data_IF_327110131205
#
_entry.id   IF_327110131205
#
_cell.length_a   1.000
_cell.length_b   1.000
_cell.length_c   1.000
_cell.angle_alpha   90.00
_cell.angle_beta   90.00
_cell.angle_gamma   90.00
#
_symmetry.space_group_name_H-M   'P 1'
#
loop_
_entity.id
_entity.type
_entity.pdbx_description
1 polymer ?
#
# COMPACT_ATOMS: atom_id res chain seq x y z
N UNK A 1 1.67 -58.53 -31.28
CA UNK A 1 0.58 -58.49 -32.13
C UNK A 1 -0.75 -58.70 -31.16
N UNK A 2 -1.28 -58.02 -30.49
CA UNK A 2 -2.54 -58.30 -29.58
C UNK A 2 -4.29 -56.98 -30.03
N UNK A 3 -4.81 -57.78 -30.68
CA UNK A 3 -6.10 -57.29 -31.51
C UNK A 3 -6.26 -56.93 -29.49
N UNK A 4 -6.89 -55.64 -28.93
CA UNK A 4 -7.98 -55.72 -28.38
C UNK A 4 -8.83 -54.60 -29.38
N UNK A 5 -9.93 -55.15 -29.32
CA UNK A 5 -11.86 -54.91 -29.94
C UNK A 5 -11.55 -53.09 -29.94
N UNK A 6 -11.54 -52.82 -30.73
CA UNK A 6 -13.21 -51.68 -30.08
C UNK A 6 -14.57 -52.21 -29.78
N UNK A 7 -14.80 -51.49 -29.05
CA UNK A 7 -16.60 -50.82 -28.45
C UNK A 7 -16.81 -50.11 -28.38
N UNK A 8 -17.68 -49.11 -29.01
CA UNK A 8 -18.23 -47.83 -29.31
C UNK A 8 -19.70 -48.18 -28.44
N UNK A 9 -19.64 -47.11 -27.94
CA UNK A 9 -21.19 -46.52 -27.83
C UNK A 9 -21.43 -45.12 -27.06
N UNK A 10 -21.55 -44.48 -27.65
CA UNK A 10 -22.27 -43.07 -26.59
C UNK A 10 -22.59 -43.10 -25.52
N UNK A 11 -22.43 -42.61 -24.54
CA UNK A 11 -23.27 -41.39 -24.08
C UNK A 11 -22.42 -40.28 -24.08
N UNK A 12 -22.70 -39.64 -25.14
CA UNK A 12 -23.09 -37.69 -25.50
C UNK A 12 -23.71 -37.87 -24.34
N UNK A 13 -24.33 -37.87 -23.21
CA UNK A 13 -25.32 -36.95 -22.23
C UNK A 13 -24.69 -35.43 -22.58
N UNK A 14 -25.10 -34.93 -23.52
CA UNK A 14 -25.93 -33.55 -23.30
C UNK A 14 -26.47 -33.51 -22.09
N UNK A 15 -25.74 -33.21 -21.26
CA UNK A 15 -26.05 -32.52 -19.82
C UNK A 15 -27.06 -31.51 -20.22
N UNK A 16 -28.41 -31.29 -20.39
CA UNK A 16 -29.04 -30.29 -20.64
C UNK A 16 -28.79 -28.86 -19.51
N UNK A 17 -27.88 -28.53 -20.01
CA UNK A 17 -27.46 -27.24 -19.16
C UNK A 17 -28.26 -26.14 -18.72
N UNK A 18 -28.64 -27.39 -17.45
CA UNK A 18 -29.92 -26.46 -16.28
C UNK A 18 -29.40 -24.98 -16.45
N UNK A 19 -29.93 -24.11 -16.90
CA UNK A 19 -29.95 -22.80 -16.81
C UNK A 19 -30.37 -22.65 -15.49
N UNK A 20 -29.38 -22.23 -14.86
CA UNK A 20 -30.13 -21.18 -13.09
C UNK A 20 -31.25 -20.16 -13.54
N UNK A 21 -32.16 -20.46 -12.40
CA UNK A 21 -32.80 -19.63 -12.12
C UNK A 21 -31.98 -18.05 -11.92
N UNK A 22 -32.75 -16.84 -12.81
CA UNK A 22 -32.52 -15.30 -12.34
C UNK A 22 -31.76 -15.11 -10.66
N UNK A 23 -32.53 -15.89 -9.99
CA UNK A 23 -32.24 -15.86 -8.62
C UNK A 23 -30.92 -16.49 -8.23
N UNK A 24 -30.87 -18.04 -8.63
CA UNK A 24 -29.71 -18.70 -8.24
C UNK A 24 -28.57 -18.36 -9.05
N UNK A 25 -28.75 -17.65 -10.07
CA UNK A 25 -27.08 -16.93 -11.41
C UNK A 25 -26.91 -16.00 -10.21
N UNK A 26 -27.74 -14.91 -9.85
CA UNK A 26 -27.16 -13.89 -8.64
C UNK A 26 -26.41 -15.24 -7.04
N UNK A 27 -27.10 -15.54 -6.82
CA UNK A 27 -26.67 -16.31 -5.35
C UNK A 27 -25.22 -17.21 -5.60
N UNK A 28 -24.89 -17.46 -6.96
CA UNK A 28 -23.97 -18.25 -7.10
C UNK A 28 -22.79 -17.16 -7.71
N UNK A 29 -23.31 -16.42 -8.59
CA UNK A 29 -22.20 -15.09 -8.35
C UNK A 29 -21.78 -14.37 -7.32
N UNK A 30 -22.80 -14.20 -6.33
CA UNK A 30 -22.36 -13.71 -5.10
C UNK A 30 -21.09 -14.75 -3.98
N UNK A 31 -21.39 -15.94 -4.36
CA UNK A 31 -20.90 -17.04 -3.60
C UNK A 31 -19.06 -16.80 -4.24
N UNK A 32 -19.22 -16.72 -5.55
CA UNK A 32 -17.90 -17.08 -6.36
C UNK A 32 -17.12 -16.11 -6.04
N UNK A 33 -17.74 -14.47 -6.40
CA UNK A 33 -16.93 -13.53 -6.37
C UNK A 33 -16.88 -12.54 -4.99
N UNK A 34 -17.43 -13.01 -3.97
CA UNK A 34 -17.32 -12.50 -2.38
C UNK A 34 -15.79 -12.19 -2.14
N UNK A 35 -15.59 -12.83 -1.97
CA UNK A 35 -13.94 -12.87 -1.52
C UNK A 35 -12.85 -12.25 -2.45
N UNK A 36 -13.00 -12.50 -3.70
CA UNK A 36 -12.20 -11.48 -4.70
C UNK A 36 -12.53 -9.87 -4.73
N UNK A 37 -13.94 -9.50 -4.60
CA UNK A 37 -14.04 -8.02 -4.66
C UNK A 37 -14.19 -7.71 -2.90
N UNK A 38 -13.80 -8.46 -2.47
CA UNK A 38 -13.61 -8.44 -0.82
C UNK A 38 -12.23 -7.80 -0.41
N UNK A 39 -11.84 -8.29 -1.41
CA UNK A 39 -9.81 -8.44 -1.25
C UNK A 39 -9.45 -7.26 -2.07
N UNK A 40 -10.13 -7.02 -3.31
CA UNK A 40 -10.19 -5.35 -3.89
C UNK A 40 -10.59 -4.21 -3.03
N UNK A 41 -11.57 -4.47 -2.43
CA UNK A 41 -12.54 -3.40 -1.53
C UNK A 41 -11.27 -3.05 -0.72
N UNK A 42 -10.66 -4.01 0.45
CA UNK A 42 -9.52 -4.50 1.45
C UNK A 42 -8.21 -3.47 1.25
N UNK A 43 -7.97 -3.54 -0.33
CA UNK A 43 -6.63 -2.63 -0.62
C UNK A 43 -6.76 -1.77 -1.78
N UNK A 44 -7.79 -1.33 -2.17
CA UNK A 44 -8.42 0.12 -2.65
C UNK A 44 -7.57 0.99 -2.13
N UNK A 45 -7.93 1.53 -1.12
CA UNK A 45 -7.57 2.80 -0.49
C UNK A 45 -5.93 2.77 -0.11
N UNK A 46 -5.35 1.78 -0.45
CA UNK A 46 -3.67 1.42 -0.50
C UNK A 46 -3.20 1.89 -1.82
N UNK A 47 -4.00 2.03 -2.90
CA UNK A 47 -3.67 2.46 -4.30
C UNK A 47 -3.43 3.95 -4.12
N UNK A 48 -4.00 4.67 -3.19
CA UNK A 48 -4.01 6.51 -3.09
C UNK A 48 -2.58 6.42 -2.84
N UNK A 49 -2.13 7.72 -2.84
CA UNK A 49 -0.90 8.36 -2.23
C UNK A 49 -1.17 8.84 -1.09
N UNK A 50 -0.82 8.92 0.26
CA UNK A 50 -1.79 9.62 1.26
C UNK A 50 -0.74 11.35 1.46
N UNK A 51 -1.84 12.41 1.95
CA UNK A 51 -1.39 13.80 1.84
C UNK A 51 -0.07 14.06 2.54
N UNK A 52 0.56 14.19 2.07
CA UNK A 52 2.09 15.10 2.60
C UNK A 52 1.72 15.35 4.00
N UNK A 53 2.20 15.02 5.09
CA UNK A 53 2.26 15.80 6.40
C UNK A 53 3.29 16.82 6.74
N UNK A 54 3.34 17.74 7.02
CA UNK A 54 4.76 18.55 7.56
C UNK A 54 5.52 17.89 8.07
N UNK A 55 7.25 18.47 7.39
CA UNK A 55 8.04 17.68 7.77
C UNK A 55 7.90 15.80 7.62
N UNK A 56 7.15 15.62 7.04
CA UNK A 56 6.91 14.47 6.26
C UNK A 56 8.35 14.15 5.60
N UNK A 57 8.65 12.80 5.68
CA UNK A 57 10.24 12.47 4.44
C UNK A 57 10.08 12.81 3.30
N UNK A 58 10.99 13.49 2.07
CA UNK A 58 10.55 13.94 1.02
C UNK A 58 10.49 12.59 0.23
N UNK A 59 11.40 11.42 0.47
CA UNK A 59 11.69 10.01 0.07
C UNK A 59 11.04 9.28 0.76
N UNK A 60 9.80 8.10 0.07
CA UNK A 60 8.93 7.55 0.58
C UNK A 60 8.91 6.15 -0.02
N UNK A 61 10.50 5.32 -0.58
CA UNK A 61 10.06 4.43 -1.31
C UNK A 61 9.31 3.37 -1.37
N UNK A 62 8.96 3.11 0.54
CA UNK A 62 8.12 2.50 0.52
C UNK A 62 6.80 2.74 0.63
N UNK A 63 6.42 4.05 0.25
CA UNK A 63 4.61 4.02 0.15
C UNK A 63 4.81 3.41 -1.43
N UNK A 64 5.84 3.56 -2.32
CA UNK A 64 5.38 3.03 -3.86
C UNK A 64 5.33 1.69 -4.21
N UNK A 65 6.28 1.06 -3.01
CA UNK A 65 6.53 -0.19 -2.96
C UNK A 65 4.89 -1.28 -2.36
N UNK A 66 4.45 -0.14 -1.38
CA UNK A 66 3.30 -0.57 -1.03
C UNK A 66 2.71 -0.28 -2.08
N UNK A 67 1.97 0.48 -2.78
CA UNK A 67 1.00 0.56 -3.47
C UNK A 67 1.42 -0.55 -4.89
N UNK A 68 2.71 -0.94 -5.20
CA UNK A 68 2.88 -1.66 -6.09
C UNK A 68 1.76 -3.24 -5.66
N UNK A 69 2.45 -3.53 -3.98
CA UNK A 69 2.17 -4.88 -3.61
C UNK A 69 0.49 -4.83 -3.80
N UNK A 70 -0.03 -3.68 -3.42
CA UNK A 70 -1.74 -3.51 -3.35
C UNK A 70 -2.46 -4.06 -4.62
N UNK A 71 -1.26 -3.26 -5.87
CA UNK A 71 -2.00 -3.18 -7.39
C UNK A 71 -2.05 -5.08 -7.66
N UNK A 72 -0.90 -5.28 -7.25
CA UNK A 72 -0.43 -6.91 -7.39
C UNK A 72 -1.66 -8.16 -6.83
N UNK A 73 -1.83 -7.05 -5.59
CA UNK A 73 -2.54 -8.07 -4.84
C UNK A 73 -4.56 -7.67 -5.47
N UNK A 74 -4.81 -6.96 -6.27
CA UNK A 74 -5.88 -6.64 -6.69
C UNK A 74 -5.96 -7.05 -8.23
N UNK A 75 -4.47 -7.37 -8.84
CA UNK A 75 -4.38 -7.93 -9.79
C UNK A 75 -4.71 -9.49 -9.57
N UNK A 76 -4.08 -10.13 -8.49
CA UNK A 76 -4.13 -11.93 -8.23
C UNK A 76 -5.90 -11.92 -7.20
N UNK A 77 -6.65 -11.34 -7.41
CA UNK A 77 -7.91 -11.00 -6.67
C UNK A 77 -8.53 -11.20 -7.76
N UNK A 78 -8.30 -10.30 -9.01
CA UNK A 78 -9.16 -10.15 -10.18
C UNK A 78 -8.75 -11.45 -11.27
N UNK A 79 -7.93 -11.45 -11.41
CA UNK A 79 -7.66 -12.77 -12.32
C UNK A 79 -8.37 -14.15 -11.71
N UNK A 80 -8.46 -14.28 -10.43
CA UNK A 80 -9.02 -15.19 -9.48
C UNK A 80 -10.30 -15.69 -9.88
N UNK A 81 -10.79 -14.26 -9.57
CA UNK A 81 -12.24 -14.59 -9.86
C UNK A 81 -12.76 -14.25 -11.88
N UNK A 82 -12.02 -13.69 -12.47
CA UNK A 82 -12.24 -13.99 -13.50
C UNK A 82 -11.77 -15.23 -14.37
N UNK A 83 -11.20 -16.75 -13.86
CA UNK A 83 -10.96 -18.06 -13.96
C UNK A 83 -12.14 -18.82 -13.51
N UNK A 84 -12.44 -18.28 -12.29
CA UNK A 84 -13.96 -18.59 -11.86
C UNK A 84 -15.24 -18.49 -12.93
N UNK A 85 -15.40 -17.32 -13.36
CA UNK A 85 -16.01 -16.82 -14.22
C UNK A 85 -16.44 -17.49 -15.89
N UNK A 86 -15.14 -17.50 -15.67
CA UNK A 86 -14.55 -18.94 -17.09
C UNK A 86 -15.60 -19.95 -17.30
N UNK A 87 -15.62 -20.67 -15.90
CA UNK A 87 -16.11 -22.29 -15.55
C UNK A 87 -17.54 -22.05 -14.55
N UNK A 88 -17.69 -20.86 -14.72
CA UNK A 88 -19.10 -20.67 -13.65
C UNK A 88 -20.42 -21.18 -14.36
N UNK A 89 -21.17 -21.41 -14.08
CA UNK A 89 -22.57 -21.91 -14.21
C UNK A 89 -23.65 -20.55 -14.47
N UNK A 90 -23.17 -19.51 -13.49
CA UNK A 90 -23.68 -17.94 -13.30
C UNK A 90 -23.86 -17.33 -14.57
N UNK A 91 -24.67 -16.87 -15.43
CA UNK A 91 -24.75 -16.04 -15.98
C UNK A 91 -23.94 -14.65 -16.50
N UNK A 92 -24.72 -14.81 -15.00
CA UNK A 92 -24.00 -12.70 -14.06
C UNK A 92 -22.61 -13.12 -13.70
N UNK A 93 -21.71 -14.37 -13.51
CA UNK A 93 -20.24 -14.19 -12.88
C UNK A 93 -19.67 -14.56 -14.89
N UNK A 94 -19.87 -15.16 -15.58
CA UNK A 94 -19.43 -14.65 -16.82
C UNK A 94 -19.59 -13.54 -17.46
N UNK A 95 -20.79 -13.17 -17.28
CA UNK A 95 -20.59 -11.70 -17.63
C UNK A 95 -19.61 -10.51 -17.43
N UNK A 96 -18.99 -10.95 -16.34
CA UNK A 96 -17.46 -9.91 -15.51
C UNK A 96 -16.69 -10.59 -15.64
N UNK A 97 -16.54 -11.59 -16.27
CA UNK A 97 -15.08 -11.96 -16.96
C UNK A 97 -14.25 -10.51 -17.62
N UNK A 98 -14.97 -10.02 -18.68
CA UNK A 98 -14.04 -9.23 -19.27
C UNK A 98 -13.68 -8.03 -18.28
N UNK A 99 -14.74 -7.39 -17.84
CA UNK A 99 -14.31 -6.64 -16.36
C UNK A 99 -13.17 -6.62 -15.80
N UNK A 100 -12.82 -7.86 -14.82
CA UNK A 100 -11.81 -8.61 -14.21
C UNK A 100 -10.59 -9.13 -15.07
N UNK A 101 -10.50 -8.69 -16.10
CA UNK A 101 -9.76 -9.29 -17.39
C UNK A 101 -9.09 -7.38 -17.57
N UNK A 102 -9.86 -6.64 -17.51
CA UNK A 102 -9.41 -5.27 -17.74
C UNK A 102 -8.93 -4.48 -16.25
N UNK A 103 -9.57 -4.97 -15.33
CA UNK A 103 -8.81 -4.90 -13.72
C UNK A 103 -7.94 -5.28 -13.43
N UNK A 104 -7.46 -6.89 -13.80
CA UNK A 104 -6.35 -7.41 -13.51
C UNK A 104 -5.01 -6.33 -14.28
N UNK A 105 -4.92 -6.47 -15.67
CA UNK A 105 -4.36 -5.72 -16.78
C UNK A 105 -3.97 -4.34 -16.39
N UNK A 106 -5.08 -3.94 -15.93
CA UNK A 106 -4.62 -2.13 -15.60
C UNK A 106 -3.82 -2.32 -13.93
N UNK A 107 -3.59 -3.44 -13.30
CA UNK A 107 -2.78 -3.53 -11.79
C UNK A 107 -2.03 -4.44 -12.16
N UNK A 108 -1.51 -4.51 -13.58
CA UNK A 108 -0.27 -5.70 -13.42
C UNK A 108 0.90 -4.59 -13.37
N UNK A 109 1.81 -5.06 -12.46
CA UNK A 109 3.37 -5.17 -12.43
C UNK A 109 3.32 -3.44 -12.59
N UNK A 110 2.85 -2.68 -11.28
CA UNK A 110 3.34 -1.38 -11.83
C UNK A 110 4.90 -0.76 -12.01
N UNK A 111 5.27 -0.34 -12.80
CA UNK A 111 6.76 0.01 -12.90
C UNK A 111 7.22 1.70 -11.92
N UNK A 112 5.96 2.36 -12.21
CA UNK A 112 5.50 3.65 -11.38
C UNK A 112 4.09 4.24 -11.07
N UNK A 113 4.17 5.11 -10.35
CA UNK A 113 2.73 5.95 -10.14
C UNK A 113 1.80 6.04 -11.11
N UNK A 114 2.49 6.30 -12.17
CA UNK A 114 1.04 6.28 -13.29
C UNK A 114 0.60 5.02 -13.76
N UNK A 115 1.44 4.02 -13.30
CA UNK A 115 0.31 2.68 -13.36
C UNK A 115 -0.19 2.57 -12.50
N UNK A 116 0.20 2.85 -10.90
CA UNK A 116 -0.78 2.84 -10.26
C UNK A 116 -2.46 3.53 -9.85
N UNK A 117 -1.73 5.09 -10.55
CA UNK A 117 -3.12 5.87 -11.10
C UNK A 117 -3.43 5.10 -11.92
N UNK A 118 -3.49 4.30 -13.05
CA UNK A 118 -4.22 3.36 -13.55
C UNK A 118 -5.19 2.39 -13.04
N UNK A 119 -4.54 1.46 -12.48
CA UNK A 119 -4.77 0.96 -11.38
C UNK A 119 -6.25 1.24 -10.72
N UNK A 120 -6.27 2.47 -10.03
CA UNK A 120 -6.91 2.81 -9.03
C UNK A 120 -8.05 3.37 -9.95
N UNK A 121 -8.07 3.99 -10.58
CA UNK A 121 -9.11 4.53 -12.12
C UNK A 121 -9.63 2.85 -12.19
N UNK A 122 -9.07 1.82 -12.12
CA UNK A 122 -9.54 0.95 -13.35
C UNK A 122 -10.15 0.59 -12.31
N UNK A 123 -10.06 0.06 -10.55
CA UNK A 123 -10.96 -0.32 -9.68
C UNK A 123 -12.18 0.38 -9.65
N UNK A 124 -11.85 2.01 -9.47
CA UNK A 124 -13.40 2.70 -9.51
C UNK A 124 -14.17 2.44 -11.05
N UNK A 125 -13.69 2.38 -11.87
CA UNK A 125 -14.27 1.76 -13.14
C UNK A 125 -15.17 0.52 -13.14
N UNK A 126 -14.25 -0.75 -12.43
CA UNK A 126 -15.05 -2.00 -11.92
C UNK A 126 -15.89 -1.82 -11.10
N UNK A 127 -15.50 -0.85 -9.81
CA UNK A 127 -17.35 -0.74 -9.03
C UNK A 127 -18.49 -0.36 -9.72
N UNK A 128 -18.19 0.83 -10.48
CA UNK A 128 -19.46 1.45 -11.46
C UNK A 128 -20.19 0.61 -12.46
N UNK A 129 -19.18 -0.97 -12.65
CA UNK A 129 -20.12 -1.74 -13.74
C UNK A 129 -20.55 -2.50 -12.08
N UNK A 130 -20.06 -3.02 -11.43
CA UNK A 130 -20.65 -3.61 -9.86
C UNK A 130 -22.20 -3.07 -10.14
N UNK A 131 -22.59 -1.88 -9.87
CA UNK A 131 -23.56 -1.22 -9.46
C UNK A 131 -24.89 -1.48 -9.82
N UNK A 132 -24.74 -1.64 -11.61
CA UNK A 132 -26.25 -2.03 -11.77
C UNK A 132 -26.62 -3.55 -11.51
N UNK A 133 -25.28 -4.49 -11.60
CA UNK A 133 -25.68 -6.05 -11.20
C UNK A 133 -26.17 -5.92 -9.96
N UNK A 134 -25.26 -5.11 -9.02
CA UNK A 134 -26.60 -5.02 -7.54
C UNK A 134 -27.54 -4.43 -7.71
N UNK A 135 -28.12 -3.90 -8.15
CA UNK A 135 -29.43 -3.60 -8.28
C UNK A 135 -30.56 -4.48 -9.11
N UNK A 136 -29.70 -4.83 -10.09
CA UNK A 136 -30.42 -6.58 -10.34
C UNK A 136 -30.65 -7.35 -9.78
N UNK A 137 -29.70 -8.02 -8.70
CA UNK A 137 -29.33 -8.66 -8.01
C UNK A 137 -30.29 -8.63 -6.54
N UNK A 138 -30.76 -7.60 -6.30
CA UNK A 138 -31.62 -6.91 -5.20
C UNK A 138 -33.33 -7.33 -5.87
N UNK A 139 -33.43 -6.95 -7.31
CA UNK A 139 -34.51 -7.11 -8.00
C UNK A 139 -35.25 -8.46 -8.34
N UNK A 140 -34.05 -9.32 -8.26
CA UNK A 140 -34.61 -10.80 -8.56
C UNK A 140 -34.71 -11.64 -7.73
N UNK A 141 -34.28 -10.79 -6.34
CA UNK A 141 -34.61 -11.32 -4.89
C UNK A 141 -32.85 -12.38 -4.47
N UNK A 142 -32.17 -11.93 -5.00
CA UNK A 142 -30.95 -12.87 -4.17
C UNK A 142 -31.02 -13.03 -2.76
N UNK A 143 -30.37 -13.87 -2.04
CA UNK A 143 -30.73 -14.11 -0.45
C UNK A 143 -29.33 -13.28 0.02
N UNK A 144 -28.27 -12.54 -0.73
CA UNK A 144 -27.08 -11.75 0.23
C UNK A 144 -27.44 -10.52 -1.24
N UNK A 145 -26.73 -9.14 -0.27
CA UNK A 145 -26.41 -8.37 -1.43
C UNK A 145 -25.21 -8.49 -1.83
N UNK A 146 -25.20 -7.96 -3.46
CA UNK A 146 -24.33 -8.31 -4.53
C UNK A 146 -22.95 -7.24 -3.79
N UNK A 147 -21.42 -8.23 -3.99
CA UNK A 147 -20.51 -7.53 -3.60
C UNK A 147 -20.64 -6.37 -4.33
N UNK A 148 -19.59 -5.00 -3.52
CA UNK A 148 -18.89 -3.72 -4.51
C UNK A 148 -17.82 -3.75 -3.94
N UNK A 149 -17.02 -2.85 -4.41
CA UNK A 149 -16.06 -2.63 -4.18
C UNK A 149 -15.87 -0.85 -2.58
N UNK A 150 -16.23 -1.76 -1.95
CA UNK A 150 -16.57 -0.78 -0.46
C UNK A 150 -16.11 -1.72 0.88
N UNK A 151 -15.91 -1.09 1.74
CA UNK A 151 -15.60 -1.31 3.09
C UNK A 151 -16.50 -2.50 3.32
N UNK A 152 -17.79 -2.01 3.54
CA UNK A 152 -19.12 -2.92 4.12
C UNK A 152 -19.28 -4.69 3.46
N UNK A 153 -18.40 -4.67 2.30
CA UNK A 153 -17.87 -5.79 1.91
C UNK A 153 -16.26 -6.51 2.19
N UNK A 154 -15.43 -6.04 2.95
CA UNK A 154 -14.37 -6.22 3.14
C UNK A 154 -14.69 -7.81 3.96
N UNK A 155 -14.55 -8.95 3.85
CA UNK A 155 -14.66 -10.02 4.37
C UNK A 155 -13.45 -10.62 5.18
N UNK A 156 -13.93 -12.12 6.03
CA UNK A 156 -12.49 -12.11 7.11
C UNK A 156 -11.22 -12.57 6.25
N UNK A 157 -11.65 -13.44 4.86
CA UNK A 157 -10.55 -13.75 4.10
C UNK A 157 -9.69 -12.39 3.46
N UNK A 158 -10.56 -11.13 3.45
CA UNK A 158 -9.41 -10.09 2.62
C UNK A 158 -9.04 -9.40 3.99
N UNK A 159 -9.84 -8.56 5.08
CA UNK A 159 -8.99 -8.72 6.17
C UNK A 159 -7.83 -9.16 6.73
N UNK A 160 -7.49 -10.96 6.95
CA UNK A 160 -7.04 -11.68 7.18
C UNK A 160 -5.63 -11.23 6.09
N UNK A 161 -6.25 -11.27 4.11
CA UNK A 161 -5.07 -10.45 3.54
C UNK A 161 -4.31 -9.08 3.63
N UNK A 162 -5.32 -8.44 4.24
CA UNK A 162 -4.86 -7.14 4.65
C UNK A 162 -4.19 -6.90 5.55
N UNK A 163 -4.27 -7.30 7.16
CA UNK A 163 -3.65 -7.46 8.29
C UNK A 163 -2.25 -7.31 7.76
N UNK A 164 -1.63 -8.73 7.14
CA UNK A 164 -0.30 -8.81 6.99
C UNK A 164 0.36 -7.83 6.37
N UNK A 165 -0.44 -7.17 5.38
CA UNK A 165 0.49 -6.06 4.66
C UNK A 165 0.21 -5.13 5.54
N UNK A 166 -0.85 -4.73 6.22
CA UNK A 166 -0.84 -3.50 7.39
C UNK A 166 0.35 -3.19 7.88
N UNK A 167 0.88 -4.52 8.64
CA UNK A 167 1.85 -4.71 9.61
C UNK A 167 2.92 -5.15 9.04
N UNK A 168 3.26 -4.98 7.75
CA UNK A 168 4.73 -4.88 6.60
C UNK A 168 4.83 -3.42 6.23
N UNK A 169 3.97 -2.62 5.92
CA UNK A 169 3.71 -1.03 5.56
C UNK A 169 4.01 -0.10 6.64
N UNK A 170 3.56 -0.68 8.06
CA UNK A 170 3.45 0.63 9.52
C UNK A 170 2.03 1.80 8.88
N UNK A 171 2.52 2.75 9.65
CA UNK A 171 3.18 2.80 10.39
C UNK A 171 2.50 2.09 12.08
N UNK A 172 3.43 0.80 13.04
CA UNK A 172 3.14 0.92 14.08
C UNK A 172 2.69 1.64 15.01
N UNK A 173 2.27 1.33 16.17
CA UNK A 173 2.37 2.59 17.64
C UNK A 173 3.83 3.27 17.78
N UNK A 174 4.57 2.62 18.09
CA UNK A 174 5.68 3.37 18.36
C UNK A 174 6.73 4.54 17.28
N UNK A 175 6.34 4.32 15.30
CA UNK A 175 6.19 4.71 14.71
C UNK A 175 5.52 5.88 14.56
N UNK A 176 3.99 5.53 14.84
CA UNK A 176 2.96 6.58 14.37
C UNK A 176 3.49 7.58 15.98
N UNK A 177 4.22 7.32 17.23
CA UNK A 177 4.34 8.43 18.42
C UNK A 177 5.47 9.04 17.99
N UNK A 178 6.38 8.36 16.93
CA UNK A 178 7.75 9.42 16.30
C UNK A 178 6.98 9.93 15.29
N UNK A 179 6.23 9.73 14.26
CA UNK A 179 5.37 10.57 13.28
C UNK A 179 5.36 12.10 14.18
N UNK A 180 4.00 11.64 15.18
CA UNK A 180 3.27 12.52 15.68
C UNK A 180 4.29 13.76 16.69
N UNK A 181 5.31 13.17 17.11
CA UNK A 181 6.38 14.09 17.85
C UNK A 181 7.54 14.94 16.59
N UNK A 182 7.32 14.43 15.25
CA UNK A 182 7.88 15.22 14.15
C UNK A 182 7.24 16.26 13.77
N UNK A 183 5.80 16.45 14.18
CA UNK A 183 4.82 17.54 14.02
C UNK A 183 5.09 18.72 15.08
N UNK A 184 5.34 18.33 16.23
CA UNK A 184 5.16 19.16 16.99
C UNK A 184 7.08 20.02 17.85
N UNK A 185 6.09 21.36 17.43
CA UNK A 185 7.87 22.50 17.84
C UNK A 185 7.98 22.41 18.96
N UNK A 186 7.37 21.60 20.61
CA UNK A 186 8.06 22.17 21.62
C UNK A 186 8.71 20.24 22.13
N UNK A 187 8.72 19.89 20.88
CA UNK A 187 9.29 18.62 20.92
C UNK A 187 11.23 18.95 21.69
N UNK A 188 11.23 18.42 22.62
CA UNK A 188 12.70 18.24 22.75
C UNK A 188 13.46 17.44 21.62
N UNK A 189 15.09 17.98 21.53
CA UNK A 189 15.76 16.76 20.29
C UNK A 189 16.00 15.37 20.76
N UNK A 190 16.12 15.07 22.53
CA UNK A 190 16.02 13.69 23.05
C UNK A 190 14.37 13.37 22.72
N UNK A 191 13.82 13.71 22.46
CA UNK A 191 12.22 13.29 22.85
C UNK A 191 12.24 12.52 21.62
N UNK A 192 12.85 13.26 20.40
CA UNK A 192 12.58 12.88 19.01
C UNK A 192 13.49 11.57 18.85
N UNK A 193 14.87 11.78 19.14
CA UNK A 193 15.48 10.34 19.04
C UNK A 193 15.41 9.34 19.85
N UNK A 194 14.62 9.75 21.18
CA UNK A 194 14.31 8.14 22.32
C UNK A 194 13.11 7.80 20.86
N UNK A 195 12.25 8.49 20.25
CA UNK A 195 10.91 8.11 20.20
C UNK A 195 11.34 7.55 18.13
N UNK A 196 12.45 8.05 17.72
CA UNK A 196 12.84 7.23 16.37
C UNK A 196 13.53 6.03 16.32
N UNK A 197 14.35 5.91 18.05
CA UNK A 197 15.08 5.10 18.28
C UNK A 197 13.83 3.48 18.39
N UNK A 198 12.77 3.90 19.17
CA UNK A 198 11.77 3.18 19.11
C UNK A 198 10.74 2.58 17.99
N UNK A 199 11.00 3.74 17.37
CA UNK A 199 10.36 3.25 15.80
C UNK A 199 11.22 2.16 14.90
N UNK A 200 12.72 2.54 14.98
CA UNK A 200 13.72 1.67 14.39
C UNK A 200 13.44 0.01 15.07
N UNK A 201 13.10 0.36 16.15
CA UNK A 201 13.04 -1.26 16.85
C UNK A 201 11.70 -1.72 16.62
N UNK A 202 10.70 -1.40 16.41
CA UNK A 202 9.20 -2.03 15.78
C UNK A 202 9.25 -2.66 14.93
N UNK A 203 10.13 -1.59 13.67
CA UNK A 203 9.65 -2.29 12.47
C UNK A 203 11.03 -3.35 12.09
N UNK A 204 12.10 -3.11 13.14
CA UNK A 204 12.97 -4.55 12.86
C UNK A 204 12.34 -5.68 13.39
N UNK A 205 11.37 -5.17 14.35
CA UNK A 205 10.96 -6.61 14.96
C UNK A 205 9.74 -6.88 14.14
N UNK A 206 8.78 -6.12 13.47
CA UNK A 206 7.94 -6.73 12.69
C UNK A 206 8.60 -6.60 11.49
N UNK A 207 9.13 -6.82 10.92
CA UNK A 207 9.99 -6.85 9.40
C UNK A 207 10.45 -8.75 9.76
N UNK A 208 11.35 -8.84 11.49
CA UNK A 208 11.56 -10.17 11.74
C UNK A 208 10.95 -10.83 11.41
N UNK A 209 9.29 -10.66 12.55
CA UNK A 209 8.65 -11.24 12.70
C UNK A 209 7.46 -12.08 11.08
N UNK A 210 7.95 -11.12 9.89
CA UNK A 210 7.39 -10.97 8.86
C UNK A 210 8.35 -11.93 7.63
N UNK A 211 9.35 -12.27 8.17
CA UNK A 211 10.91 -13.24 7.26
C UNK A 211 10.18 -15.00 6.41
N UNK A 212 9.01 -15.09 7.42
CA UNK A 212 7.95 -16.52 6.51
C UNK A 212 6.92 -15.99 6.00
N UNK A 213 6.89 -14.93 5.83
CA UNK A 213 5.28 -14.42 5.29
C UNK A 213 5.72 -14.83 3.76
N UNK A 214 4.69 -14.27 2.63
CA UNK A 214 5.01 -14.46 1.05
C UNK A 214 6.18 -13.24 0.73
N UNK A 215 7.05 -13.99 -0.28
CA UNK A 215 7.94 -12.76 -0.54
C UNK A 215 7.54 -11.25 -0.92
N UNK A 216 6.59 -10.78 -1.28
CA UNK A 216 5.53 -9.50 -1.42
C UNK A 216 5.92 -8.48 -0.14
N UNK A 217 5.27 -9.97 0.81
CA UNK A 217 5.25 -9.29 2.60
C UNK A 217 6.46 -8.78 2.89
N UNK A 218 7.56 -9.76 2.52
CA UNK A 218 8.47 -9.97 3.21
C UNK A 218 9.49 -8.57 2.68
N UNK A 219 9.38 -8.51 1.38
CA UNK A 219 10.16 -7.19 0.84
C UNK A 219 9.48 -5.98 1.52
N UNK A 220 8.55 -5.74 1.40
CA UNK A 220 7.61 -4.62 1.92
C UNK A 220 8.22 -4.59 3.19
N UNK A 221 8.09 -5.10 4.40
CA UNK A 221 8.41 -4.66 5.31
C UNK A 221 9.81 -4.67 5.49
N UNK A 222 10.74 -5.13 4.84
CA UNK A 222 11.99 -4.65 4.65
C UNK A 222 12.04 -3.59 4.31
N UNK A 223 11.60 -2.69 2.72
CA UNK A 223 11.93 -1.79 2.36
C UNK A 223 11.49 -0.63 3.40
N UNK A 224 10.11 -0.69 4.04
CA UNK A 224 9.45 -0.26 5.38
C UNK A 224 10.74 0.00 6.84
N UNK A 225 11.21 -1.04 7.15
CA UNK A 225 12.59 -0.96 7.59
C UNK A 225 13.31 -0.02 7.48
N UNK A 226 13.99 -0.25 6.46
CA UNK A 226 15.34 0.86 5.61
C UNK A 226 14.79 1.65 5.51
N UNK A 227 13.23 2.57 5.41
CA UNK A 227 12.94 3.53 5.28
C UNK A 227 12.76 4.55 6.47
N UNK A 228 11.94 4.26 6.87
CA UNK A 228 12.36 4.54 8.81
C UNK A 228 13.71 4.79 9.65
N UNK A 229 14.72 3.60 9.33
CA UNK A 229 16.37 3.75 9.84
C UNK A 229 16.72 4.50 9.00
N UNK A 230 16.32 5.13 7.52
CA UNK A 230 17.18 6.10 6.75
C UNK A 230 16.77 7.42 7.40
N UNK A 231 15.53 7.53 7.60
CA UNK A 231 14.61 8.81 8.26
C UNK A 231 15.62 9.11 9.56
N UNK A 232 15.13 7.97 10.43
CA UNK A 232 16.22 8.40 12.12
C UNK A 232 17.63 9.10 11.60
N UNK A 233 18.32 8.41 10.99
CA UNK A 233 20.00 8.41 9.96
C UNK A 233 19.95 9.84 9.64
N UNK A 234 18.71 10.13 8.89
CA UNK A 234 18.94 11.59 8.69
C UNK A 234 18.92 12.67 9.84
N UNK A 235 17.55 12.19 11.11
CA UNK A 235 17.35 13.13 12.12
C UNK A 235 18.76 13.24 12.91
N UNK A 236 19.73 12.41 13.26
CA UNK A 236 20.89 12.84 13.42
C UNK A 236 21.88 13.15 13.24
N UNK A 237 21.65 13.17 11.69
CA UNK A 237 22.45 14.37 11.01
C UNK A 237 22.18 15.39 11.10
N UNK A 238 21.43 15.88 11.31
CA UNK A 238 20.10 17.46 11.25
C UNK A 238 20.74 17.83 12.72
N UNK A 239 21.01 16.64 13.34
CA UNK A 239 21.34 17.32 15.28
C UNK A 239 23.04 17.77 15.04
N UNK A 240 24.01 16.99 14.60
CA UNK A 240 25.08 16.75 14.40
C UNK A 240 25.14 18.52 13.55
N UNK A 241 24.64 18.55 12.81
CA UNK A 241 24.92 20.29 11.80
C UNK A 241 24.39 21.11 12.41
N UNK A 242 23.28 20.86 13.56
CA UNK A 242 22.64 21.91 14.40
C UNK A 242 23.57 22.71 15.00
N UNK A 243 24.34 21.38 16.08
CA UNK A 243 25.91 21.36 16.88
C UNK A 243 26.98 22.54 16.09
N UNK A 244 26.90 21.80 15.15
CA UNK A 244 28.27 22.52 14.00
C UNK A 244 27.73 24.11 13.71
N UNK A 245 26.66 24.62 13.92
CA UNK A 245 25.77 25.92 13.60
C UNK A 245 26.32 26.09 15.02
N UNK A 246 26.19 25.82 16.04
CA UNK A 246 26.02 26.54 17.37
C UNK A 246 27.88 26.95 17.30
N UNK A 247 28.83 25.44 17.45
CA UNK A 247 29.75 25.77 17.49
C UNK A 247 30.38 26.91 16.51
N UNK A 248 29.72 27.47 15.01
CA UNK A 248 30.44 28.48 14.26
C UNK A 248 30.30 29.29 14.98
N UNK A 249 28.78 29.80 15.61
CA UNK A 249 28.61 31.18 16.39
C UNK A 249 29.60 31.48 17.50
N UNK A 250 30.01 30.13 18.01
CA UNK A 250 30.98 30.58 19.35
C UNK A 250 32.34 30.76 18.86
N UNK A 251 32.52 30.33 18.04
CA UNK A 251 34.19 30.00 17.79
C UNK A 251 34.95 30.64 16.37
N UNK A 252 34.42 31.78 15.86
CA UNK A 252 34.84 32.81 14.44
C UNK A 252 34.30 31.61 13.58
N UNK A 253 33.39 32.73 12.29
CA UNK A 253 32.80 32.00 11.67
C UNK A 253 33.16 32.00 9.90
N UNK A 254 34.76 32.35 10.23
CA UNK A 254 35.53 32.34 9.27
C UNK A 254 36.20 31.18 9.01
N UNK A 255 36.37 30.63 9.96
CA UNK A 255 37.11 29.07 9.88
C UNK A 255 36.83 27.74 8.97
N UNK A 256 37.08 27.43 8.26
CA UNK A 256 37.38 26.55 7.08
C UNK A 256 35.97 25.55 7.72
N UNK A 257 36.16 24.94 9.14
CA UNK A 257 35.43 23.92 9.60
C UNK A 257 33.79 25.02 9.84
N UNK A 258 33.83 26.37 9.80
CA UNK A 258 32.43 26.90 9.63
C UNK A 258 31.56 26.69 8.15
N UNK A 259 32.60 26.86 7.01
CA UNK A 259 32.12 27.05 6.19
C UNK A 259 31.44 25.44 5.80
N UNK A 260 32.13 24.28 6.34
CA UNK A 260 31.45 22.78 5.82
C UNK A 260 30.71 22.82 6.66
N UNK A 261 30.21 23.43 7.95
CA UNK A 261 29.14 23.02 8.79
C UNK A 261 27.72 23.98 8.48
N UNK A 262 28.08 24.89 7.39
CA UNK A 262 27.42 26.09 7.00
C UNK A 262 26.95 25.29 5.79
N UNK A 263 27.62 24.39 5.04
CA UNK A 263 27.78 23.38 3.91
C UNK A 263 27.01 22.33 3.94
N UNK A 264 26.89 21.57 5.12
CA UNK A 264 26.13 20.68 5.64
C UNK A 264 24.32 21.27 6.12
N UNK A 265 24.30 22.22 6.70
CA UNK A 265 23.06 22.71 7.24
C UNK A 265 22.24 23.18 6.22
N UNK A 266 22.88 23.84 4.75
CA UNK A 266 22.21 24.38 3.48
C UNK A 266 21.48 23.22 2.80
N UNK A 267 22.48 21.90 2.52
CA UNK A 267 22.10 20.61 1.79
C UNK A 267 20.71 20.28 2.96
N UNK A 268 20.84 20.08 4.44
CA UNK A 268 19.57 20.28 5.25
C UNK A 268 18.15 20.44 4.59
N UNK A 269 18.36 22.11 4.98
CA UNK A 269 17.13 22.78 4.65
C UNK A 269 16.40 22.09 3.35
N UNK A 270 17.84 22.25 2.35
CA UNK A 270 17.41 21.97 0.13
C UNK A 270 16.95 20.84 0.58
N UNK A 271 17.04 19.81 1.38
CA UNK A 271 16.38 18.67 1.10
C UNK A 271 15.17 18.56 2.38
N UNK A 272 14.82 19.60 2.92
CA UNK A 272 13.85 20.00 3.98
C UNK A 272 14.03 18.92 5.48
N UNK A 273 14.05 19.87 6.67
CA UNK A 273 13.75 19.81 7.68
C UNK A 273 13.04 18.56 7.93
N UNK A 274 13.58 17.23 8.79
CA UNK A 274 13.03 16.33 9.63
C UNK A 274 11.93 16.42 10.18
N UNK A 275 11.95 17.29 11.13
CA UNK A 275 10.85 17.39 12.45
C UNK A 275 11.03 19.44 13.14
N UNK A 276 9.29 19.75 13.24
CA UNK A 276 9.52 21.40 13.49
C UNK A 276 10.02 21.70 14.38
N UNK A 277 10.95 20.91 15.20
CA UNK A 277 11.97 21.07 16.35
C UNK A 277 12.77 21.53 15.81
N UNK A 278 13.13 21.59 14.43
CA UNK A 278 14.37 22.33 13.58
C UNK A 278 13.71 23.14 13.06
N UNK A 279 12.93 23.68 12.72
CA UNK A 279 12.31 25.28 12.05
C UNK A 279 12.91 26.22 12.53
N UNK A 280 13.68 26.81 13.80
CA UNK A 280 14.92 27.36 13.90
C UNK A 280 16.29 27.42 13.00
N UNK A 281 16.40 26.32 12.56
CA UNK A 281 17.67 26.03 11.82
C UNK A 281 17.92 26.63 10.44
N UNK A 282 16.62 26.85 9.77
CA UNK A 282 17.09 27.63 9.08
C UNK A 282 17.21 29.58 9.52
N UNK A 283 17.10 30.33 10.12
CA UNK A 283 16.94 31.03 10.60
C UNK A 283 18.56 31.17 11.55
N UNK A 284 18.60 30.33 11.88
CA UNK A 284 20.29 30.35 12.66
C UNK A 284 21.48 30.11 11.63
N UNK A 285 21.01 29.20 10.52
CA UNK A 285 21.67 29.43 9.50
C UNK A 285 22.13 30.70 8.69
N UNK A 286 20.94 31.59 8.13
CA UNK A 286 20.74 32.84 7.88
C UNK A 286 21.72 33.63 8.42
N UNK A 287 21.73 33.36 9.75
CA UNK A 287 22.34 34.67 10.57
C UNK A 287 23.86 34.33 10.81
N UNK A 288 24.04 33.20 10.93
CA UNK A 288 25.54 32.56 11.22
C UNK A 288 26.60 32.63 9.69
N UNK A 289 26.00 32.19 8.59
CA UNK A 289 26.54 31.44 7.38
C UNK A 289 26.68 32.64 6.41
N UNK A 290 25.02 33.58 5.84
CA UNK A 290 25.18 34.59 4.81
C UNK A 290 25.73 35.72 5.46
N UNK A 291 26.23 36.11 6.78
CA UNK A 291 27.28 37.24 7.01
C UNK A 291 29.01 37.36 6.89
N UNK A 292 29.09 36.21 6.28
CA UNK A 292 30.68 35.91 5.85
C UNK A 292 30.55 35.52 4.05
#
# INVERSE_FOLDING_TARGET
>A
MLLLTALGCNDKSESAATNLSEKESYNVAIAELSDAIGTVAAFRDYLKEPAQAPFAPQRRPDLLKSQFFAANTIRHAANYARQRGERSKSTVTKGLTDALAKLATACTEPGDASDVAKCEKQVAAFDQALQPIASKAKAAGADKPFPRVSQQYINATATKAAAAYRRAMGPGPKEQAYLDKRADTTASVDDLLAACDAAKAEVAASAQALDKSSEGIRELAVVHKYAVETQCNRFGGVIKAHQGLEACEKNKPASSECKSACGKVKRIIEQGLPAAAFSKVEADYKDTCHKN
#
